data_IF_088570645584
#
_entry.id   IF_088570645584
#
_cell.length_a   1.000
_cell.length_b   1.000
_cell.length_c   1.000
_cell.angle_alpha   90.00
_cell.angle_beta   90.00
_cell.angle_gamma   90.00
#
_symmetry.space_group_name_H-M   'P 1'
#
loop_
_entity.id
_entity.type
_entity.pdbx_description
1 polymer ?
#
# COMPACT_ATOMS: atom_id res chain seq x y z
N UNK A 1 -12.64 1.86 11.37
CA UNK A 1 -11.82 1.81 11.10
C UNK A 1 -11.40 1.05 9.67
N UNK A 2 -10.02 1.36 9.09
CA UNK A 2 -9.71 0.99 7.58
C UNK A 2 -9.71 -0.98 7.53
N UNK A 3 -9.54 -1.20 8.87
CA UNK A 3 -9.24 -3.28 8.83
C UNK A 3 -11.19 -3.62 8.65
N UNK A 4 -11.95 -2.93 9.05
CA UNK A 4 -13.32 -3.29 9.34
C UNK A 4 -14.01 -2.99 7.27
N UNK A 5 -13.48 -1.93 6.92
CA UNK A 5 -14.04 -1.42 5.39
C UNK A 5 -12.99 -2.19 4.11
N UNK A 6 -11.94 -2.89 4.69
CA UNK A 6 -11.58 -4.15 3.58
C UNK A 6 -11.89 -5.39 3.95
N UNK A 7 -12.33 -5.75 5.50
CA UNK A 7 -13.25 -6.63 5.72
C UNK A 7 -14.73 -6.87 5.15
N UNK A 8 -15.52 -5.97 5.05
CA UNK A 8 -16.71 -5.69 4.53
C UNK A 8 -16.44 -6.05 2.85
N UNK A 9 -15.78 -5.45 1.88
CA UNK A 9 -14.92 -5.01 0.94
C UNK A 9 -14.78 -6.42 0.13
N UNK A 10 -13.87 -7.09 1.39
CA UNK A 10 -13.61 -8.28 0.86
C UNK A 10 -14.65 -9.37 0.87
N UNK A 11 -15.72 -9.63 1.73
CA UNK A 11 -17.16 -10.01 2.06
C UNK A 11 -17.71 -9.92 0.78
N UNK A 12 -17.58 -8.29 0.37
CA UNK A 12 -18.67 -8.33 -0.90
C UNK A 12 -17.98 -8.70 -2.09
N UNK A 13 -16.65 -8.92 -2.21
CA UNK A 13 -15.45 -9.49 -3.27
C UNK A 13 -16.55 -11.10 -3.25
N UNK A 14 -16.43 -12.09 -2.53
CA UNK A 14 -17.06 -13.28 -2.57
C UNK A 14 -17.83 -13.40 -2.88
N UNK A 15 -18.94 -12.73 -3.06
CA UNK A 15 -20.18 -12.08 -3.76
C UNK A 15 -20.38 -11.84 -4.70
N UNK A 16 -19.45 -11.44 -5.33
CA UNK A 16 -19.41 -10.59 -6.80
C UNK A 16 -19.11 -11.81 -8.06
N UNK A 17 -20.36 -12.56 -7.78
CA UNK A 17 -19.67 -13.46 -9.15
C UNK A 17 -19.60 -12.77 -10.44
N UNK A 18 -20.19 -11.52 -10.92
CA UNK A 18 -19.71 -10.99 -12.02
C UNK A 18 -18.51 -10.22 -12.48
N UNK A 19 -17.12 -10.21 -10.93
CA UNK A 19 -16.29 -9.36 -10.67
C UNK A 19 -16.43 -7.83 -10.82
N UNK A 20 -17.66 -7.38 -10.69
CA UNK A 20 -18.39 -5.93 -10.54
C UNK A 20 -17.25 -5.12 -9.88
N UNK A 21 -16.78 -5.45 -8.45
CA UNK A 21 -16.20 -4.72 -7.88
C UNK A 21 -14.64 -4.58 -8.50
N UNK A 22 -13.85 -5.68 -8.92
CA UNK A 22 -12.91 -5.89 -9.42
C UNK A 22 -12.31 -4.95 -10.83
N UNK A 23 -13.45 -5.42 -11.98
CA UNK A 23 -13.96 -4.32 -13.01
C UNK A 23 -13.49 -2.79 -12.53
N UNK A 24 -14.08 -1.68 -11.66
CA UNK A 24 -14.48 -0.94 -11.25
C UNK A 24 -13.65 -0.41 -10.16
N UNK A 25 -13.50 -1.08 -9.39
CA UNK A 25 -12.33 -0.16 -7.72
C UNK A 25 -10.90 -1.03 -8.09
N UNK A 26 -10.57 -1.86 -8.75
CA UNK A 26 -8.78 -2.42 -8.89
C UNK A 26 -8.40 -1.37 -9.32
N UNK A 27 -6.72 -1.31 -9.15
CA UNK A 27 -6.25 -0.35 -10.05
C UNK A 27 -5.99 -1.07 -11.15
N UNK A 28 -6.43 -0.71 -12.46
CA UNK A 28 -5.82 -0.93 -13.94
C UNK A 28 -4.74 -0.11 -14.67
N UNK A 29 -3.85 -0.67 -15.56
CA UNK A 29 -3.16 0.29 -15.64
C UNK A 29 -3.53 0.96 -17.20
N UNK A 30 -2.85 1.94 -17.04
CA UNK A 30 -3.16 3.32 -18.02
C UNK A 30 -3.07 2.74 -19.31
N UNK A 31 -3.88 3.15 -20.70
CA UNK A 31 -4.21 2.52 -21.71
C UNK A 31 -4.60 0.99 -21.76
N UNK A 32 -5.45 0.20 -20.74
CA UNK A 32 -5.65 -1.14 -20.50
C UNK A 32 -6.75 -1.18 -21.11
N UNK A 33 -7.91 -0.27 -21.57
CA UNK A 33 -9.02 -0.42 -22.30
C UNK A 33 -8.87 -0.06 -23.76
N UNK A 34 -8.31 -0.76 -24.55
CA UNK A 34 -8.38 -0.11 -25.56
C UNK A 34 -9.24 -1.58 -26.68
N UNK A 35 -9.54 -2.30 -26.17
CA UNK A 35 -10.56 -2.67 -26.22
C UNK A 35 -11.78 -3.59 -25.11
N UNK A 36 -12.97 -3.79 -25.65
CA UNK A 36 -13.98 -4.15 -24.86
C UNK A 36 -13.97 -4.87 -24.21
N UNK A 37 -14.29 -4.98 -22.70
CA UNK A 37 -13.98 -5.83 -21.65
C UNK A 37 -14.84 -7.57 -22.70
N UNK A 38 -16.16 -7.04 -22.96
CA UNK A 38 -16.59 -8.07 -23.61
C UNK A 38 -16.06 -8.47 -25.20
N UNK A 39 -15.00 -8.27 -25.62
CA UNK A 39 -14.05 -9.06 -26.76
C UNK A 39 -12.76 -9.32 -26.01
N UNK A 40 -12.70 -9.17 -24.56
CA UNK A 40 -11.53 -10.18 -24.06
C UNK A 40 -10.39 -8.93 -23.76
N UNK A 41 -10.75 -7.94 -23.52
CA UNK A 41 -10.09 -6.26 -23.51
C UNK A 41 -9.85 -6.35 -21.93
N UNK A 42 -9.42 -5.54 -21.58
CA UNK A 42 -9.37 -4.90 -20.00
C UNK A 42 -9.89 -3.78 -19.75
N UNK A 43 -10.15 -3.76 -18.10
CA UNK A 43 -11.05 -2.42 -17.80
C UNK A 43 -9.83 -1.66 -17.88
N UNK A 44 -10.82 -0.40 -18.08
CA UNK A 44 -9.44 1.23 -18.34
C UNK A 44 -9.63 1.55 -17.11
N UNK A 45 -8.30 2.52 -17.04
CA UNK A 45 -8.39 3.01 -15.69
C UNK A 45 -9.00 3.98 -15.34
N UNK A 46 -9.51 4.39 -14.32
CA UNK A 46 -10.28 5.41 -13.95
C UNK A 46 -9.77 6.17 -12.41
N UNK A 47 -10.04 7.84 -12.21
CA UNK A 47 -9.00 8.00 -11.15
C UNK A 47 -9.29 7.72 -9.89
N UNK A 48 -10.35 7.51 -9.82
CA UNK A 48 -10.81 6.91 -7.81
C UNK A 48 -10.02 5.75 -7.64
N UNK A 49 -9.60 4.87 -8.73
CA UNK A 49 -9.32 3.55 -8.80
C UNK A 49 -8.09 3.82 -7.88
N UNK A 50 -7.47 4.98 -7.82
CA UNK A 50 -6.17 5.58 -6.83
C UNK A 50 -6.25 5.18 -5.51
N UNK A 51 -7.52 5.29 -5.08
CA UNK A 51 -7.61 5.04 -3.89
C UNK A 51 -8.65 3.78 -3.39
N UNK A 52 -9.43 3.56 -4.44
CA UNK A 52 -10.75 2.62 -4.44
C UNK A 52 -9.47 0.67 -4.23
N UNK A 53 -8.32 0.00 -4.78
CA UNK A 53 -7.94 -0.89 -5.04
C UNK A 53 -7.54 -0.64 -3.77
N UNK A 54 -7.01 -0.12 -3.01
CA UNK A 54 -6.75 -0.31 -1.58
C UNK A 54 -7.54 -1.22 -0.56
N UNK A 55 -8.75 -1.17 -0.62
CA UNK A 55 -9.82 -2.04 0.07
C UNK A 55 -10.13 -3.28 -0.82
N UNK A 56 -9.34 -3.67 -1.72
CA UNK A 56 -9.62 -4.93 -2.58
C UNK A 56 -8.61 -5.99 -1.50
N UNK A 57 -8.96 -7.01 -1.80
CA UNK A 57 -8.15 -8.05 -1.52
C UNK A 57 -7.93 -9.33 -2.09
N UNK A 58 -6.82 -10.05 -3.20
CA UNK A 58 -6.67 -11.34 -4.11
C UNK A 58 -7.08 -12.45 -3.21
N UNK A 59 -7.09 -12.35 -1.49
CA UNK A 59 -7.25 -14.18 -1.02
C UNK A 59 -7.32 -13.32 0.39
N UNK A 60 -8.05 -14.41 1.08
CA UNK A 60 -7.70 -14.76 2.04
C UNK A 60 -5.95 -14.32 3.13
N UNK A 61 -5.17 -14.83 2.56
CA UNK A 61 -4.14 -14.78 3.83
C UNK A 61 -3.20 -12.83 3.14
N UNK A 62 -3.69 -12.44 2.04
CA UNK A 62 -3.56 -11.03 1.40
C UNK A 62 -4.03 -10.17 2.53
N UNK A 63 -5.18 -10.52 2.69
CA UNK A 63 -5.96 -9.75 4.01
C UNK A 63 -6.15 -9.77 5.09
N UNK A 64 -5.16 -10.85 6.02
CA UNK A 64 -5.05 -11.11 6.93
C UNK A 64 -3.75 -10.70 7.34
N UNK A 65 -2.73 -10.61 6.34
CA UNK A 65 -1.44 -10.15 6.85
C UNK A 65 -1.08 -8.49 6.73
N UNK A 66 -1.74 -8.07 5.60
CA UNK A 66 -2.26 -6.84 5.74
C UNK A 66 -3.11 -6.10 7.15
N UNK A 67 -4.12 -6.60 7.48
CA UNK A 67 -4.52 -6.58 8.89
C UNK A 67 -3.83 -6.75 9.76
N UNK A 68 -2.97 -7.56 9.71
CA UNK A 68 -2.11 -7.83 11.00
C UNK A 68 -0.82 -6.87 11.27
N UNK A 69 -0.58 -6.60 10.31
CA UNK A 69 0.51 -5.79 10.02
C UNK A 69 0.01 -4.17 10.45
N UNK A 70 -1.11 -4.00 9.97
CA UNK A 70 -2.09 -2.62 10.15
C UNK A 70 -2.32 -2.54 11.74
N UNK A 71 -2.88 -3.82 12.09
CA UNK A 71 -3.03 -3.73 13.56
C UNK A 71 -1.90 -3.46 14.56
N UNK A 72 -0.68 -4.17 14.13
CA UNK A 72 0.68 -4.12 14.59
C UNK A 72 0.99 -2.99 15.01
N UNK A 73 1.36 -2.09 13.44
CA UNK A 73 2.25 -0.84 13.52
C UNK A 73 1.19 0.21 13.42
N UNK A 74 0.19 0.03 13.23
CA UNK A 74 -0.89 1.06 12.89
C UNK A 74 -1.33 1.61 13.99
N UNK A 75 -1.90 0.79 14.77
CA UNK A 75 -2.26 0.98 16.52
C UNK A 75 -1.12 1.79 16.92
N UNK A 76 -0.08 2.10 17.05
CA UNK A 76 0.88 2.36 17.60
C UNK A 76 0.96 4.06 17.06
N UNK A 77 0.56 4.17 15.77
CA UNK A 77 1.21 5.02 14.88
C UNK A 77 -0.32 6.25 15.03
N UNK A 78 -1.17 5.14 15.28
CA UNK A 78 -2.56 6.02 15.61
C UNK A 78 -2.90 6.54 17.39
N UNK A 79 -2.23 6.07 17.75
CA UNK A 79 -2.23 6.70 19.30
C UNK A 79 -1.33 7.57 19.15
N UNK A 80 0.03 7.37 18.83
CA UNK A 80 1.22 8.68 18.76
C UNK A 80 0.66 9.64 18.12
N UNK A 81 -0.11 9.83 16.79
CA UNK A 81 -0.29 11.05 15.95
C UNK A 81 -1.85 11.18 15.73
N UNK A 82 -2.50 10.31 16.36
CA UNK A 82 -3.87 10.64 16.64
C UNK A 82 -4.77 10.01 15.08
N UNK A 83 -6.14 10.18 15.47
CA UNK A 83 -6.65 9.10 14.24
C UNK A 83 -6.89 9.94 12.84
N UNK A 84 -7.05 10.99 12.60
CA UNK A 84 -6.99 12.13 11.34
C UNK A 84 -5.71 12.19 10.45
N UNK A 85 -4.48 12.26 11.49
CA UNK A 85 -3.45 12.49 10.82
C UNK A 85 -2.60 11.13 9.74
N UNK A 86 -3.09 10.34 11.17
CA UNK A 86 -2.89 8.92 10.82
C UNK A 86 -3.74 8.19 9.74
N UNK A 87 -4.82 8.61 9.16
CA UNK A 87 -5.78 8.25 8.55
C UNK A 87 -5.03 9.00 7.02
N UNK A 88 -5.12 9.98 7.35
CA UNK A 88 -4.32 11.26 6.21
C UNK A 88 -2.58 9.89 5.79
N UNK A 89 -2.69 9.70 6.69
CA UNK A 89 -0.47 8.98 5.83
C UNK A 89 -1.11 7.95 5.22
N UNK A 90 -1.58 7.15 5.51
CA UNK A 90 -2.47 5.77 5.19
C UNK A 90 -3.01 6.16 3.62
N UNK A 91 -4.23 6.91 3.67
CA UNK A 91 -4.38 7.34 2.36
C UNK A 91 -3.48 7.79 1.45
N UNK A 92 -2.60 8.42 1.85
CA UNK A 92 -1.96 9.22 0.62
C UNK A 92 -0.71 8.24 0.56
N UNK A 93 -0.06 6.90 1.35
CA UNK A 93 0.93 6.26 1.43
C UNK A 93 0.05 5.23 -0.05
N UNK A 94 -1.35 4.84 0.09
CA UNK A 94 -2.40 4.30 -0.77
C UNK A 94 -1.85 4.99 -2.36
N UNK A 95 -2.36 6.26 -2.40
CA UNK A 95 -2.40 6.73 -3.60
C UNK A 95 -1.22 6.88 -4.34
N UNK A 96 -0.34 7.43 -3.14
CA UNK A 96 1.49 7.43 -3.59
C UNK A 96 1.61 5.77 -4.37
N UNK A 97 1.39 4.71 -3.78
CA UNK A 97 1.64 3.61 -4.12
C UNK A 97 1.15 3.07 -5.06
N UNK A 98 0.17 3.70 -5.76
CA UNK A 98 -1.11 3.46 -6.99
C UNK A 98 -0.35 4.35 -8.25
N UNK A 99 -0.18 5.05 -7.82
CA UNK A 99 1.00 6.32 -8.76
C UNK A 99 1.88 5.59 -9.20
N UNK A 100 2.89 5.36 -8.26
CA UNK A 100 4.58 4.33 -8.37
C UNK A 100 3.96 3.06 -9.22
N UNK A 101 3.01 2.20 -9.08
CA UNK A 101 2.62 1.41 -9.80
C UNK A 101 2.25 1.80 -11.24
N UNK A 102 1.08 2.73 -11.25
CA UNK A 102 1.13 3.06 -12.91
C UNK A 102 2.13 3.33 -13.54
N UNK A 103 3.11 4.36 -13.00
CA UNK A 103 4.24 4.92 -13.73
C UNK A 103 5.11 3.40 -14.37
N UNK A 104 5.35 2.09 -13.23
CA UNK A 104 6.23 1.01 -13.52
C UNK A 104 4.90 0.10 -14.22
N UNK A 105 4.24 -0.02 -14.56
CA UNK A 105 2.93 -0.92 -15.39
C UNK A 105 2.84 -0.02 -16.94
N UNK A 106 3.21 0.95 -17.00
CA UNK A 106 3.35 2.00 -18.11
C UNK A 106 4.39 2.15 -19.02
N UNK A 107 5.62 1.25 -18.14
CA UNK A 107 7.17 1.06 -18.95
C UNK A 107 7.12 -0.42 -19.38
N UNK A 108 6.31 -1.06 -19.62
CA UNK A 108 5.78 -2.56 -20.04
C UNK A 108 5.36 -3.35 -19.23
N UNK A 109 4.96 -4.88 -19.81
CA UNK A 109 4.30 -5.51 -19.05
C UNK A 109 2.71 -6.35 -19.24
N UNK A 110 2.62 -7.62 -19.02
CA UNK A 110 1.14 -7.44 -19.25
C UNK A 110 0.54 -7.03 -18.07
N UNK A 111 -1.02 -6.23 -19.11
CA UNK A 111 -1.34 -5.64 -17.79
C UNK A 111 -2.52 -6.65 -16.50
N UNK A 112 -2.59 -6.26 -15.59
CA UNK A 112 -2.75 -7.25 -14.32
C UNK A 112 -3.42 -6.22 -13.41
N UNK A 113 -4.83 -5.95 -12.88
CA UNK A 113 -5.35 -5.43 -11.22
C UNK A 113 -4.40 -5.31 -10.45
N UNK A 114 -4.03 -4.07 -9.79
CA UNK A 114 -3.61 -4.02 -8.67
C UNK A 114 -4.61 -3.70 -7.85
N UNK A 115 -4.65 -4.94 -6.32
CA UNK A 115 -5.59 -4.67 -5.57
C UNK A 115 -4.40 -4.82 -4.02
N UNK A 116 -5.26 -4.09 -2.80
CA UNK A 116 -4.45 -4.26 -1.63
C UNK A 116 -4.17 -3.21 -0.61
N UNK A 117 -4.46 -3.08 0.39
CA UNK A 117 -3.83 -1.78 1.03
C UNK A 117 -2.36 -1.99 1.75
N UNK A 118 -1.77 -2.74 1.17
CA UNK A 118 -0.21 -3.10 0.79
C UNK A 118 0.55 -1.95 0.76
N UNK A 119 0.08 -1.11 -0.39
CA UNK A 119 1.31 0.28 -0.40
C UNK A 119 1.14 1.45 0.65
N UNK A 120 -0.61 0.88 1.59
CA UNK A 120 -0.76 1.45 2.85
C UNK A 120 0.29 1.35 3.47
N UNK A 121 0.02 -0.01 4.19
CA UNK A 121 1.08 -1.16 5.14
C UNK A 121 2.18 -1.01 5.00
N UNK A 122 3.49 -0.96 3.85
CA UNK A 122 4.18 -0.46 3.68
C UNK A 122 4.74 1.02 4.39
N UNK A 123 3.77 1.99 3.87
CA UNK A 123 3.96 3.48 4.78
C UNK A 123 3.92 3.37 6.20
N UNK A 124 3.29 2.83 6.39
CA UNK A 124 2.58 2.43 7.92
C UNK A 124 4.03 1.59 8.83
N UNK A 125 4.75 0.77 7.93
CA UNK A 125 5.78 -0.08 8.58
C UNK A 125 6.92 1.01 8.44
N UNK A 126 6.99 2.15 7.41
CA UNK A 126 8.38 3.15 7.66
C UNK A 126 8.03 4.13 8.66
N UNK A 127 6.86 4.23 8.54
CA UNK A 127 6.10 5.54 9.62
C UNK A 127 6.38 4.66 11.39
N UNK A 128 6.51 3.56 11.64
CA UNK A 128 6.83 2.71 12.43
C UNK A 128 8.45 2.90 12.74
N UNK A 129 9.07 2.14 11.73
CA UNK A 129 10.41 2.35 11.74
C UNK A 129 10.93 3.78 11.72
N UNK A 130 10.41 5.04 11.84
CA UNK A 130 11.25 6.25 11.97
C UNK A 130 10.64 6.67 12.72
N UNK A 131 9.38 6.48 13.78
CA UNK A 131 9.15 6.99 15.17
C UNK A 131 9.59 6.33 15.98
N UNK A 132 10.06 5.03 16.11
CA UNK A 132 10.58 3.69 17.04
C UNK A 132 11.67 3.04 16.67
N UNK A 133 12.74 3.70 16.17
CA UNK A 133 13.78 2.94 15.31
C UNK A 133 14.08 1.72 16.12
N UNK A 134 14.45 2.08 17.37
CA UNK A 134 14.92 1.00 18.31
C UNK A 134 13.94 0.14 18.82
N UNK A 135 12.78 -0.02 18.80
CA UNK A 135 11.74 -0.72 19.15
C UNK A 135 12.21 -2.03 18.87
N UNK A 136 11.93 -3.14 19.81
CA UNK A 136 12.52 -4.71 19.05
C UNK A 136 10.49 -5.14 18.44
N UNK A 137 10.88 -5.72 17.68
CA UNK A 137 9.77 -6.23 16.67
C UNK A 137 10.21 -7.64 16.29
N UNK A 138 8.82 -8.45 16.34
CA UNK A 138 9.18 -9.80 15.72
C UNK A 138 8.39 -9.99 14.66
N UNK A 139 8.78 -10.27 13.24
CA UNK A 139 7.80 -10.50 12.19
C UNK A 139 7.11 -11.77 12.48
N UNK A 140 6.26 -11.98 11.89
CA UNK A 140 5.49 -13.09 11.68
C UNK A 140 6.05 -13.94 10.88
N UNK A 141 6.86 -14.15 10.03
CA UNK A 141 7.74 -14.82 9.36
C UNK A 141 9.00 -14.20 9.04
N UNK A 142 9.79 -14.41 8.66
CA UNK A 142 10.82 -15.52 9.73
C UNK A 142 10.35 -14.81 11.04
N UNK A 143 10.40 -15.48 12.15
CA UNK A 143 9.75 -15.24 13.62
C UNK A 143 11.69 -14.72 14.35
N UNK A 144 12.45 -13.45 13.65
CA UNK A 144 13.65 -13.15 13.95
C UNK A 144 13.37 -11.84 14.64
N UNK A 145 13.28 -11.71 15.89
CA UNK A 145 13.71 -10.29 16.89
C UNK A 145 14.36 -9.16 16.26
N UNK A 146 13.90 -7.98 15.64
CA UNK A 146 15.13 -6.95 15.09
C UNK A 146 14.18 -5.84 15.57
N UNK A 147 15.53 -4.65 15.51
CA UNK A 147 14.95 -3.46 15.53
C UNK A 147 14.05 -3.32 14.64
N UNK A 148 13.07 -2.02 14.76
CA UNK A 148 12.30 -1.70 13.91
C UNK A 148 12.72 -0.91 12.64
N UNK A 149 13.42 -0.56 12.84
CA UNK A 149 14.72 0.71 11.23
C UNK A 149 15.13 -0.33 10.72
N UNK A 150 15.67 -1.86 10.99
CA UNK A 150 16.49 -2.81 10.33
C UNK A 150 14.95 -3.61 9.29
N UNK A 151 13.79 -3.81 10.49
CA UNK A 151 13.06 -4.34 9.54
C UNK A 151 12.25 -3.63 8.44
N UNK A 152 11.96 -2.35 8.20
CA UNK A 152 11.70 -1.54 7.57
C UNK A 152 13.09 -1.54 6.27
N UNK A 153 14.28 -1.55 6.32
CA UNK A 153 15.44 -1.77 5.61
C UNK A 153 15.39 -3.05 4.98
N UNK A 154 15.38 -4.30 5.74
CA UNK A 154 14.98 -5.37 5.47
C UNK A 154 13.97 -5.59 4.14
N UNK A 155 12.81 -5.13 4.18
CA UNK A 155 11.30 -5.25 3.85
C UNK A 155 12.06 -4.72 1.98
N UNK A 156 11.90 -3.07 2.60
CA UNK A 156 12.36 -2.55 1.24
C UNK A 156 13.54 -2.76 0.60
N UNK A 157 14.68 -3.54 0.68
CA UNK A 157 15.53 -4.21 0.11
C UNK A 157 15.12 -5.44 -0.57
N UNK A 158 14.38 -6.06 0.23
CA UNK A 158 13.43 -7.35 -0.58
C UNK A 158 12.26 -6.72 -1.62
N UNK A 159 11.50 -5.83 -1.30
CA UNK A 159 10.88 -5.21 -2.19
C UNK A 159 11.69 -4.82 -3.32
N UNK A 160 12.82 -3.80 -3.95
CA UNK A 160 13.49 -3.81 -4.45
C UNK A 160 14.31 -4.52 -5.24
N UNK A 161 14.83 -5.67 -4.96
CA UNK A 161 15.57 -6.77 -5.23
C UNK A 161 14.22 -7.71 -5.88
N UNK A 162 13.35 -8.07 -5.61
CA UNK A 162 12.19 -8.88 -6.20
C UNK A 162 11.78 -8.14 -7.50
N UNK A 163 11.35 -7.00 -7.13
CA UNK A 163 10.64 -5.82 -7.87
C UNK A 163 11.62 -5.85 -9.39
N UNK A 164 13.17 -5.68 -9.21
CA UNK A 164 13.98 -5.92 -10.61
C UNK A 164 14.30 -7.24 -10.79
N UNK A 165 14.43 -7.85 -9.93
CA UNK A 165 15.26 -9.14 -10.93
C UNK A 165 14.23 -10.17 -11.05
N UNK A 166 12.74 -10.18 -10.15
CA UNK A 166 11.91 -11.50 -10.73
C UNK A 166 10.70 -10.98 -10.86
N UNK A 167 10.74 -11.73 -12.26
CA UNK A 167 9.38 -11.36 -13.13
C UNK A 167 7.89 -12.40 -12.97
N UNK A 168 7.18 -12.01 -12.91
CA UNK A 168 5.80 -12.86 -13.43
C UNK A 168 4.91 -13.53 -11.63
N UNK A 169 5.08 -12.45 -10.94
CA UNK A 169 4.88 -12.91 -9.05
C UNK A 169 3.86 -12.45 -9.12
N UNK A 170 2.82 -11.72 -9.72
CA UNK A 170 1.70 -10.65 -9.44
C UNK A 170 1.65 -10.01 -8.11
N UNK A 171 2.63 -10.27 -7.77
CA UNK A 171 2.93 -8.84 -6.09
C UNK A 171 3.49 -7.24 -6.88
N UNK A 172 2.51 -6.26 -6.41
CA UNK A 172 3.17 -5.10 -7.17
C UNK A 172 4.61 -4.44 -6.18
N UNK A 173 4.98 -5.38 -6.04
CA UNK A 173 6.59 -4.57 -5.52
C UNK A 173 7.05 -3.10 -5.53
N UNK A 174 6.71 -2.55 -6.85
CA UNK A 174 6.95 -1.18 -6.88
C UNK A 174 5.55 -0.36 -6.26
N UNK A 175 4.41 -0.70 -5.85
CA UNK A 175 3.48 -0.19 -5.26
C UNK A 175 3.93 -0.36 -4.01
N UNK A 176 4.32 -0.78 -3.05
CA UNK A 176 4.98 -1.12 -2.00
C UNK A 176 5.95 -0.05 -1.60
N UNK A 177 7.52 -0.09 -2.61
CA UNK A 177 8.33 1.12 -2.62
C UNK A 177 7.73 2.30 -3.12
N UNK A 178 6.40 3.05 -3.55
CA UNK A 178 5.75 3.58 -3.97
C UNK A 178 5.10 4.42 -2.03
N UNK A 179 4.15 3.30 -1.52
CA UNK A 179 4.10 3.58 -0.23
C UNK A 179 4.86 4.11 0.68
N UNK A 180 6.03 3.33 0.53
CA UNK A 180 7.40 3.77 1.31
C UNK A 180 7.67 5.15 1.43
N UNK A 181 8.12 5.53 -0.84
CA UNK A 181 8.67 6.77 -0.50
C UNK A 181 7.35 7.74 -0.22
N UNK A 182 6.24 7.85 -0.20
CA UNK A 182 5.37 8.27 0.22
C UNK A 182 5.18 8.82 1.62
N UNK A 183 5.71 8.00 2.28
CA UNK A 183 5.48 8.10 4.05
C UNK A 183 6.72 8.45 4.29
N UNK A 184 7.64 8.37 3.40
CA UNK A 184 8.82 8.84 4.08
C UNK A 184 8.90 10.60 3.77
N UNK A 185 8.00 11.12 2.38
CA UNK A 185 8.22 12.01 1.99
C UNK A 185 6.92 13.13 3.16
N UNK A 186 6.16 12.57 3.52
CA UNK A 186 4.75 12.82 4.35
C UNK A 186 5.68 13.33 5.60
N UNK A 187 6.46 12.18 6.11
CA UNK A 187 7.33 12.10 7.89
C UNK A 187 8.42 13.57 7.55
N UNK A 188 9.30 13.65 6.32
CA UNK A 188 9.77 14.50 6.57
C UNK A 188 9.05 16.51 6.10
N UNK A 189 8.06 15.87 5.03
CA UNK A 189 6.96 17.10 5.65
C UNK A 189 7.15 17.99 6.48
N UNK A 190 5.97 16.89 7.50
CA UNK A 190 5.81 16.97 8.81
C UNK A 190 6.60 17.43 9.95
N UNK A 191 8.13 17.17 9.75
CA UNK A 191 9.52 17.54 10.75
C UNK A 191 9.69 18.93 10.26
N UNK A 192 9.09 19.72 9.04
CA UNK A 192 9.36 20.81 8.46
C UNK A 192 11.04 20.53 7.55
N UNK A 193 11.25 19.61 7.02
CA UNK A 193 12.64 19.17 6.40
C UNK A 193 12.33 19.29 4.90
N UNK A 194 11.02 19.93 4.61
CA UNK A 194 11.40 19.87 3.45
C UNK A 194 10.82 21.73 3.05
N UNK A 195 11.40 22.06 1.40
CA UNK A 195 11.50 23.55 1.41
C UNK A 195 9.60 24.05 1.48
N UNK A 196 8.80 23.29 1.71
CA UNK A 196 7.46 23.39 1.88
C UNK A 196 7.11 23.23 3.54
N UNK A 197 6.64 24.07 4.50
CA UNK A 197 6.72 24.07 5.71
C UNK A 197 5.39 23.56 5.85
N UNK A 198 4.81 22.71 6.65
CA UNK A 198 3.70 22.37 7.38
C UNK A 198 3.04 23.66 8.36
N UNK A 199 1.66 23.61 8.69
CA UNK A 199 1.32 24.90 9.12
C UNK A 199 1.51 24.38 10.97
N UNK A 200 1.64 23.08 11.19
CA UNK A 200 2.08 22.50 12.17
C UNK A 200 3.04 21.51 12.48
N UNK A 201 4.41 21.34 13.43
CA UNK A 201 5.76 21.24 12.81
C UNK A 201 4.90 19.60 13.97
N UNK A 202 5.58 18.57 13.64
CA UNK A 202 5.15 16.82 14.62
C UNK A 202 6.49 16.94 15.47
N UNK A 203 6.14 17.30 16.33
CA UNK A 203 7.57 17.63 17.76
C UNK A 203 7.73 15.95 18.49
N UNK A 204 8.39 15.23 17.95
CA UNK A 204 8.67 14.19 18.58
C UNK A 204 9.37 14.18 20.59
#
# INVERSE_FOLDING_TARGET
SLLIACAILYALQLMDEQAWLMIHLALWPLGSGELPVSLGGWPEFRPWQLLTYGFLHGSPPHLLFNGFALWMFGSDLERFWGPGPYLRFVLAAIIGAGVAQLIVASMGGEPYPTVGISGGVYGVLLGFGMMFPNRIVMPLFPPIPMKARTLVIVFACIELYTGVFTSGGGVAHFAHLGGLATGLVMILYWRGQLPIKPKRILRY
#
